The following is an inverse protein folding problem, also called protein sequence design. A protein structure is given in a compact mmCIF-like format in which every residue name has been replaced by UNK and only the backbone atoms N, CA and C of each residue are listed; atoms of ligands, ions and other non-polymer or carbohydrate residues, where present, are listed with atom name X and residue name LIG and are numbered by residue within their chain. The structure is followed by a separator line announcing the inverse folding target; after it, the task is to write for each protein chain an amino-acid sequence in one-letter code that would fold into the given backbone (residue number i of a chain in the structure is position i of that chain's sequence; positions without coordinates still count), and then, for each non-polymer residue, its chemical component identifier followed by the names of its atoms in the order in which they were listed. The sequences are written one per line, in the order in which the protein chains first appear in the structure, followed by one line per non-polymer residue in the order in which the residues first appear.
data_IF_577847372989
#
_entry.id   IF_577847372989
#
_cell.length_a   1.000
_cell.length_b   1.000
_cell.length_c   1.000
_cell.angle_alpha   90.00
_cell.angle_beta   90.00
_cell.angle_gamma   90.00
#
_symmetry.space_group_name_H-M   'P 1'
#
loop_
_entity.id
_entity.type
_entity.pdbx_description
1 polymer ?
#
# COMPACT_ATOMS: atom_id res chain seq x y z
N UNK A 1 23.03 -25.17 6.73
CA UNK A 1 24.32 -25.51 5.70
C UNK A 1 23.62 -23.86 4.71
N UNK A 2 22.34 -24.55 3.97
CA UNK A 2 21.65 -23.59 2.93
C UNK A 2 21.81 -21.97 3.20
N UNK A 3 21.05 -21.44 4.55
CA UNK A 3 20.96 -20.18 4.93
C UNK A 3 22.80 -19.26 5.08
N UNK A 4 23.57 -20.24 5.77
CA UNK A 4 24.88 -19.90 6.01
C UNK A 4 25.56 -19.66 4.43
N UNK A 5 25.26 -20.51 3.23
CA UNK A 5 25.99 -20.05 2.10
C UNK A 5 25.09 -18.97 1.25
N UNK A 6 24.05 -19.33 1.38
CA UNK A 6 23.46 -17.54 1.18
C UNK A 6 23.38 -16.56 1.56
N UNK A 7 24.03 -16.46 3.19
CA UNK A 7 23.92 -15.49 3.63
C UNK A 7 25.38 -14.99 3.03
N UNK A 8 26.61 -15.66 3.06
CA UNK A 8 28.14 -15.41 2.54
C UNK A 8 27.72 -14.62 1.19
N UNK A 9 27.09 -15.71 0.52
CA UNK A 9 26.43 -14.49 -0.70
C UNK A 9 25.56 -13.54 -0.80
N UNK A 10 24.86 -13.16 0.12
CA UNK A 10 24.04 -11.76 0.23
C UNK A 10 25.21 -10.64 0.61
N UNK A 11 26.19 -11.26 1.57
CA UNK A 11 27.17 -10.00 1.94
C UNK A 11 28.43 -9.62 0.78
N UNK A 12 28.93 -10.92 0.09
CA UNK A 12 29.37 -10.80 -0.90
C UNK A 12 28.57 -9.70 -2.05
N UNK A 13 27.79 -9.72 -2.19
CA UNK A 13 26.75 -9.05 -2.91
C UNK A 13 26.12 -7.98 -2.64
N UNK A 14 26.74 -7.04 -1.58
CA UNK A 14 26.61 -5.95 -0.65
C UNK A 14 25.47 -5.43 -0.02
N UNK A 15 24.59 -6.84 0.58
CA UNK A 15 23.81 -7.00 1.54
C UNK A 15 24.07 -6.74 2.66
N UNK A 16 22.91 -6.15 3.30
CA UNK A 16 23.29 -5.72 5.07
C UNK A 16 23.17 -7.38 5.86
N UNK A 17 24.31 -6.95 7.38
CA UNK A 17 24.44 -8.08 8.01
C UNK A 17 22.74 -7.82 8.77
N UNK A 18 22.15 -6.66 8.48
CA UNK A 18 20.74 -7.10 9.13
C UNK A 18 19.86 -7.68 8.60
N UNK A 19 19.69 -7.98 7.50
CA UNK A 19 19.14 -8.98 6.90
C UNK A 19 19.33 -10.06 7.14
N UNK A 20 20.62 -10.81 7.67
CA UNK A 20 21.03 -12.38 8.22
C UNK A 20 20.72 -12.37 9.15
N UNK A 21 20.25 -11.25 9.82
CA UNK A 21 19.67 -11.40 11.49
C UNK A 21 18.88 -11.21 11.89
N UNK A 22 17.94 -11.16 10.42
CA UNK A 22 16.25 -11.22 10.58
C UNK A 22 16.01 -12.59 10.64
N UNK A 23 14.83 -12.45 11.15
CA UNK A 23 13.89 -14.16 10.55
C UNK A 23 13.30 -14.44 9.27
N UNK A 24 13.35 -15.48 8.59
CA UNK A 24 12.96 -16.16 7.33
C UNK A 24 12.08 -15.37 6.91
N UNK A 25 12.83 -14.83 5.92
CA UNK A 25 11.43 -14.38 4.75
C UNK A 25 10.47 -15.58 4.34
N UNK A 26 9.26 -15.28 4.38
CA UNK A 26 8.08 -16.62 4.00
C UNK A 26 7.19 -16.02 3.42
N UNK A 27 6.43 -16.52 2.57
CA UNK A 27 4.97 -16.12 1.39
C UNK A 27 3.88 -16.98 2.07
N UNK A 28 2.93 -16.66 2.76
CA UNK A 28 1.92 -16.71 3.54
C UNK A 28 0.91 -17.88 2.54
N UNK A 29 0.74 -17.44 1.84
CA UNK A 29 -0.05 -17.59 0.42
C UNK A 29 0.69 -17.82 -0.80
N UNK A 30 1.93 -18.33 -0.80
CA UNK A 30 3.17 -18.77 -1.87
C UNK A 30 3.40 -17.68 -2.53
N UNK A 31 4.07 -17.66 -3.51
CA UNK A 31 5.03 -17.38 -4.52
C UNK A 31 3.73 -15.91 -5.42
N UNK A 32 3.52 -16.52 -5.91
CA UNK A 32 2.20 -16.03 -6.95
C UNK A 32 1.31 -15.01 -6.37
N UNK A 33 0.93 -15.14 -4.89
CA UNK A 33 0.20 -13.93 -3.92
C UNK A 33 0.42 -12.66 -4.32
N UNK A 34 1.73 -12.81 -4.09
CA UNK A 34 2.51 -11.02 -4.03
C UNK A 34 2.65 -11.13 -2.70
N UNK A 35 2.66 -11.15 -1.63
CA UNK A 35 2.76 -11.25 -0.47
C UNK A 35 3.79 -12.08 0.43
N UNK A 36 4.97 -10.82 0.74
CA UNK A 36 6.21 -11.15 1.47
C UNK A 36 6.50 -11.00 2.72
N UNK A 37 6.52 -11.70 4.34
CA UNK A 37 6.68 -11.18 5.35
C UNK A 37 8.29 -11.40 5.56
N UNK A 38 9.08 -10.41 5.57
CA UNK A 38 10.59 -10.40 6.94
C UNK A 38 10.60 -10.06 8.38
N UNK A 39 10.29 -11.17 9.08
CA UNK A 39 9.90 -11.15 10.28
C UNK A 39 11.32 -10.49 11.29
N UNK A 40 11.32 -10.02 11.93
CA UNK A 40 12.18 -8.81 13.05
C UNK A 40 13.08 -9.14 11.97
N UNK A 41 12.87 -8.27 11.13
CA UNK A 41 13.55 -7.38 9.90
C UNK A 41 14.02 -5.61 10.58
N UNK A 42 12.98 -4.95 11.66
CA UNK A 42 13.76 -4.54 11.96
C UNK A 42 14.82 -4.17 13.08
N UNK A 43 15.61 -3.60 13.21
CA UNK A 43 16.56 -3.12 14.38
C UNK A 43 16.28 -2.40 15.30
N UNK A 44 17.19 -2.37 16.52
CA UNK A 44 16.70 -1.82 17.92
C UNK A 44 16.51 -0.57 18.00
N UNK A 45 17.76 0.18 16.95
CA UNK A 45 18.07 1.70 16.23
C UNK A 45 17.03 2.63 15.58
N UNK A 46 16.56 1.38 14.68
CA UNK A 46 15.12 2.01 13.81
C UNK A 46 13.94 1.67 13.94
N UNK A 47 14.09 0.81 15.10
CA UNK A 47 12.40 0.72 15.79
C UNK A 47 12.60 2.27 16.70
N UNK A 48 13.97 2.66 17.54
CA UNK A 48 13.71 3.58 18.25
C UNK A 48 13.38 5.19 16.98
N UNK A 49 14.48 5.21 16.07
CA UNK A 49 14.29 6.04 15.35
C UNK A 49 12.79 6.76 14.43
N UNK A 50 12.08 5.41 14.70
CA UNK A 50 10.47 5.84 14.08
C UNK A 50 9.79 6.22 15.19
N UNK A 51 10.37 4.93 16.17
CA UNK A 51 9.52 5.52 17.51
C UNK A 51 9.01 7.26 17.64
N UNK A 52 10.70 8.04 17.62
CA UNK A 52 10.78 8.96 17.51
C UNK A 52 10.42 10.41 16.88
N UNK A 53 10.09 9.75 15.38
CA UNK A 53 9.76 10.23 14.40
C UNK A 53 8.17 10.21 14.87
N UNK A 54 7.83 9.48 15.11
CA UNK A 54 5.84 9.11 15.46
C UNK A 54 5.92 9.90 16.67
N UNK A 55 6.59 10.01 18.07
CA UNK A 55 6.41 11.07 19.10
C UNK A 55 6.37 12.70 18.82
N UNK A 56 7.27 12.65 17.82
CA UNK A 56 7.66 13.84 17.74
C UNK A 56 6.35 14.53 16.73
N UNK A 57 5.56 14.16 15.82
CA UNK A 57 4.36 14.23 15.31
C UNK A 57 3.42 14.46 16.33
N UNK A 58 3.26 13.31 17.66
CA UNK A 58 2.21 13.08 18.11
C UNK A 58 2.02 14.38 18.87
N UNK A 59 3.32 14.64 19.96
CA UNK A 59 3.37 15.54 20.29
C UNK A 59 3.68 16.68 20.71
N UNK A 60 3.61 17.53 18.69
CA UNK A 60 3.57 18.66 18.72
C UNK A 60 2.36 18.99 18.05
N UNK A 61 1.40 18.40 18.51
CA UNK A 61 -0.16 18.47 18.32
C UNK A 61 -0.32 18.66 16.41
N UNK A 62 0.42 18.11 15.47
CA UNK A 62 0.42 18.06 14.20
C UNK A 62 -0.68 17.79 13.73
N UNK A 63 -1.85 18.43 13.12
CA UNK A 63 -2.70 17.99 12.79
C UNK A 63 -2.97 16.39 12.45
N UNK A 64 -3.24 15.24 12.79
CA UNK A 64 -3.49 14.58 12.51
C UNK A 64 -5.14 14.21 12.02
N UNK A 65 -5.65 13.26 11.42
CA UNK A 65 -6.77 13.25 10.75
C UNK A 65 -7.36 11.82 11.56
N UNK A 66 -8.07 11.77 12.48
CA UNK A 66 -8.66 10.80 13.17
C UNK A 66 -10.11 10.04 11.83
N UNK A 67 -9.82 9.08 11.73
CA UNK A 67 -10.50 8.46 10.65
C UNK A 67 -11.54 7.55 10.90
N UNK A 68 -12.65 7.23 9.81
CA UNK A 68 -13.97 6.59 10.87
C UNK A 68 -13.95 5.52 11.13
N UNK A 69 -12.52 4.84 10.89
CA UNK A 69 -12.55 3.63 11.57
C UNK A 69 -11.21 3.41 12.64
N UNK A 70 -11.20 4.69 13.14
CA UNK A 70 -11.01 5.11 14.71
C UNK A 70 -9.35 5.48 14.65
N UNK A 71 -9.10 4.86 13.81
CA UNK A 71 -6.86 5.14 13.27
C UNK A 71 -6.99 6.71 12.88
N UNK A 72 -5.52 6.87 13.52
CA UNK A 72 -5.09 8.21 13.27
C UNK A 72 -3.83 8.23 12.20
N UNK A 73 -4.34 8.30 10.83
CA UNK A 73 -3.37 9.11 9.97
C UNK A 73 -2.76 10.04 10.55
N UNK A 74 -1.45 9.38 10.70
CA UNK A 74 -0.45 10.77 10.99
C UNK A 74 0.10 11.93 10.22
N UNK A 75 0.99 13.01 10.00
CA UNK A 75 1.60 13.88 9.44
C UNK A 75 2.81 12.92 9.28
N UNK A 76 3.55 13.49 8.03
CA UNK A 76 4.63 12.54 7.15
C UNK A 76 5.44 12.67 8.51
N UNK A 77 6.17 11.17 8.56
CA UNK A 77 7.28 11.50 9.37
C UNK A 77 8.13 12.38 9.22
N UNK A 78 9.15 12.80 9.61
CA UNK A 78 10.48 13.52 9.03
C UNK A 78 10.85 12.23 8.24
N UNK A 79 11.74 12.59 7.53
CA UNK A 79 12.64 11.75 5.90
C UNK A 79 13.70 10.96 7.24
N UNK A 80 14.60 11.85 8.14
CA UNK A 80 15.46 11.00 8.69
C UNK A 80 15.12 10.14 9.69
N UNK A 81 13.82 9.77 10.16
CA UNK A 81 13.12 8.70 10.91
C UNK A 81 13.34 7.45 10.20
N UNK A 82 13.44 7.12 8.94
CA UNK A 82 13.20 6.45 8.35
C UNK A 82 14.24 6.13 6.94
N UNK A 83 14.88 7.44 6.48
CA UNK A 83 15.98 6.90 5.01
C UNK A 83 16.67 5.86 5.25
N UNK A 84 17.37 6.05 6.50
CA UNK A 84 18.57 4.46 6.65
C UNK A 84 17.93 3.25 6.99
N UNK A 85 16.51 2.91 6.94
CA UNK A 85 15.87 1.76 6.75
C UNK A 85 15.04 1.88 5.65
N UNK A 86 14.66 2.80 4.79
CA UNK A 86 14.50 2.75 3.14
C UNK A 86 16.04 2.46 2.46
N UNK A 87 16.93 2.98 2.69
CA UNK A 87 18.21 3.01 2.08
C UNK A 87 19.46 0.98 2.34
N UNK A 88 18.57 0.26 3.13
CA UNK A 88 18.88 -0.64 3.33
C UNK A 88 17.90 -2.03 2.94
N UNK A 89 16.32 -1.64 2.93
CA UNK A 89 15.53 -2.08 2.26
C UNK A 89 16.20 -2.47 0.72
N UNK A 90 16.87 -1.23 0.28
CA UNK A 90 16.91 -1.25 -1.05
C UNK A 90 18.59 -1.81 -0.77
N UNK A 91 19.15 -1.94 0.03
CA UNK A 91 20.35 -2.51 -0.29
C UNK A 91 20.54 -4.02 -0.32
N UNK A 92 19.42 -4.40 0.77
CA UNK A 92 18.88 -6.13 0.59
C UNK A 92 18.10 -6.51 -0.93
N UNK A 93 17.67 -5.35 -1.45
CA UNK A 93 17.04 -5.79 -2.79
C UNK A 93 15.77 -6.61 -2.64
N UNK A 94 15.21 -6.20 -1.84
CA UNK A 94 13.87 -6.32 -1.18
C UNK A 94 13.36 -5.12 -2.00
N UNK A 95 13.38 -4.30 -1.98
CA UNK A 95 13.09 -3.55 -3.11
C UNK A 95 13.92 -2.65 -4.21
N UNK A 96 13.37 -1.96 -5.46
CA UNK A 96 14.26 -1.77 -6.06
C UNK A 96 14.91 -0.61 -5.68
N UNK A 97 16.49 -0.28 -6.08
CA UNK A 97 16.73 1.12 -5.36
C UNK A 97 16.37 2.44 -5.92
N UNK A 98 16.15 3.32 -5.32
CA UNK A 98 15.46 4.72 -5.62
C UNK A 98 13.68 4.77 -5.76
N UNK A 99 13.50 3.41 -5.61
CA UNK A 99 11.61 3.12 -6.06
C UNK A 99 10.90 4.07 -5.34
N UNK A 100 10.90 3.63 -3.38
CA UNK A 100 10.11 3.80 -2.80
C UNK A 100 10.27 5.71 -2.67
N UNK A 101 9.33 6.32 -3.00
CA UNK A 101 9.55 7.76 -2.54
C UNK A 101 8.26 8.42 -1.46
N UNK A 102 7.07 7.66 -1.87
CA UNK A 102 6.08 8.53 -0.90
C UNK A 102 5.77 7.15 0.59
N UNK A 103 5.29 8.45 1.97
CA UNK A 103 4.99 7.12 2.94
C UNK A 103 3.66 7.53 3.59
N UNK A 104 2.91 6.72 4.63
CA UNK A 104 2.05 7.21 5.16
C UNK A 104 2.14 6.67 6.17
N UNK A 105 2.18 6.88 7.18
CA UNK A 105 2.50 6.74 8.80
C UNK A 105 0.49 6.37 9.70
N UNK A 106 0.37 5.47 10.47
CA UNK A 106 -0.88 5.36 11.17
C UNK A 106 -0.35 5.01 12.26
N UNK A 107 -1.35 5.14 13.22
CA UNK A 107 -1.57 4.82 14.84
C UNK A 107 -2.18 4.36 14.67
N UNK A 108 -2.74 3.39 15.33
CA UNK A 108 -3.83 2.18 15.75
C UNK A 108 -3.93 2.55 17.34
N UNK A 109 -4.87 2.18 17.97
CA UNK A 109 -5.25 2.53 19.11
C UNK A 109 -6.02 0.58 19.59
N UNK A 110 -6.00 -0.22 20.92
CA UNK A 110 -6.47 -1.58 20.73
C UNK A 110 -8.60 -0.81 20.75
N UNK A 111 -8.83 -1.96 19.44
CA UNK A 111 -10.08 -1.77 18.58
C UNK A 111 -10.01 -0.84 17.75
N UNK A 112 -9.02 -0.08 17.58
CA UNK A 112 -8.59 0.30 15.97
C UNK A 112 -8.64 -0.73 14.63
N UNK A 113 -9.05 -0.11 13.21
CA UNK A 113 -8.60 -1.35 12.15
C UNK A 113 -8.60 -0.26 11.59
N UNK A 114 -8.18 -1.13 9.99
CA UNK A 114 -8.13 -0.39 9.06
C UNK A 114 -9.44 -1.38 7.95
N UNK A 115 -10.78 -0.60 7.30
CA UNK A 115 -11.69 -1.65 6.13
C UNK A 115 -11.29 -2.19 5.62
N UNK A 116 -11.67 -3.13 5.07
CA UNK A 116 -11.77 -3.57 3.28
C UNK A 116 -11.17 -2.16 2.29
N UNK A 117 -9.96 -2.32 1.94
CA UNK A 117 -9.83 -0.96 0.75
C UNK A 117 -8.91 -1.70 0.06
N UNK A 118 -8.66 -0.96 -1.65
CA UNK A 118 -7.56 -1.19 -2.30
C UNK A 118 -7.01 0.35 -2.44
N UNK A 119 -5.78 0.10 -2.34
CA UNK A 119 -4.79 1.48 -2.68
C UNK A 119 -4.68 2.46 -3.79
N UNK A 120 -4.85 3.06 -4.21
CA UNK A 120 -5.24 4.00 -5.96
C UNK A 120 -4.25 2.82 -6.67
N UNK A 121 -5.04 2.60 -7.96
CA UNK A 121 -4.85 1.56 -8.73
C UNK A 121 -3.95 2.53 -9.79
N UNK A 122 -4.32 3.81 -9.71
CA UNK A 122 -3.97 5.04 -10.72
C UNK A 122 -2.35 5.65 -10.19
N UNK A 123 -2.26 5.93 -9.11
CA UNK A 123 -1.28 7.11 -8.28
C UNK A 123 -0.28 6.38 -7.80
N UNK A 124 -0.41 4.79 -7.20
CA UNK A 124 0.44 4.25 -7.02
C UNK A 124 0.93 2.44 -7.75
N UNK A 125 2.15 2.95 -7.43
CA UNK A 125 2.89 1.82 -7.81
C UNK A 125 2.65 0.38 -7.82
N UNK A 126 2.61 -1.02 -8.24
CA UNK A 126 3.01 -1.96 -7.90
C UNK A 126 3.57 -2.28 -6.42
N UNK A 127 4.74 -1.85 -6.08
CA UNK A 127 5.61 -2.42 -4.63
C UNK A 127 4.81 -1.53 -3.85
N UNK A 128 4.40 -2.12 -2.54
CA UNK A 128 4.30 -1.67 -0.64
C UNK A 128 5.05 -2.37 0.25
N UNK A 129 6.01 -1.80 0.59
CA UNK A 129 6.87 -1.73 1.74
C UNK A 129 5.97 -1.53 2.70
N UNK A 130 5.45 -2.55 3.51
CA UNK A 130 5.28 -1.88 5.19
C UNK A 130 5.86 -2.44 6.40
N UNK A 131 6.06 -1.34 7.50
CA UNK A 131 6.18 -1.81 8.40
C UNK A 131 5.08 -1.97 9.64
N UNK A 132 5.72 -2.49 10.52
CA UNK A 132 4.85 -3.16 11.33
C UNK A 132 5.49 -2.65 12.72
N UNK A 133 4.96 -2.10 13.79
CA UNK A 133 6.14 -1.73 15.02
C UNK A 133 4.81 -1.52 16.54
N UNK A 134 4.85 -2.28 17.27
CA UNK A 134 4.06 -1.85 18.28
C UNK A 134 3.24 -3.35 18.78
N UNK A 135 2.84 -3.84 17.92
CA UNK A 135 2.01 -5.28 18.43
C UNK A 135 1.80 -5.82 17.07
N UNK A 136 1.67 -7.03 16.91
CA UNK A 136 1.39 -8.03 16.13
C UNK A 136 -0.13 -7.07 15.20
N UNK A 137 -0.30 -8.00 13.81
CA UNK A 137 -1.65 -7.24 12.95
C UNK A 137 -1.96 -8.51 12.34
N UNK A 138 -3.26 -8.64 12.33
CA UNK A 138 -3.95 -9.97 11.87
C UNK A 138 -4.45 -8.90 10.78
N UNK A 139 -4.07 -9.22 9.26
CA UNK A 139 -4.94 -8.79 8.05
C UNK A 139 -5.45 -9.93 7.34
N UNK A 140 -6.63 -9.38 6.64
CA UNK A 140 -7.49 -10.37 5.80
C UNK A 140 -7.23 -9.70 4.79
N UNK A 141 -7.58 -10.36 3.61
CA UNK A 141 -7.25 -10.38 2.20
C UNK A 141 -8.61 -10.57 1.74
N UNK A 142 -9.14 -10.54 1.05
CA UNK A 142 -10.54 -10.48 0.21
C UNK A 142 -10.53 -10.17 -0.80
N UNK A 143 -10.66 -11.40 -1.92
CA UNK A 143 -10.70 -11.40 -3.14
C UNK A 143 -11.65 -10.71 -4.25
N UNK A 144 -11.66 -9.58 -5.10
CA UNK A 144 -12.14 -8.37 -5.04
C UNK A 144 -13.57 -9.43 -6.60
N UNK A 145 -13.33 -10.28 -6.95
CA UNK A 145 -14.43 -11.39 -7.61
C UNK A 145 -14.82 -11.91 -6.51
N UNK A 146 -14.03 -13.31 -6.07
CA UNK A 146 -14.94 -14.48 -5.60
C UNK A 146 -14.63 -14.48 -4.26
N UNK A 147 -14.68 -13.40 -3.70
CA UNK A 147 -15.05 -12.82 -2.12
C UNK A 147 -14.15 -14.04 -1.53
N UNK A 148 -13.56 -14.84 -1.63
CA UNK A 148 -12.13 -15.31 -0.86
C UNK A 148 -11.60 -14.59 0.12
N UNK A 149 -11.72 -15.26 0.87
CA UNK A 149 -10.72 -14.68 2.56
C UNK A 149 -9.34 -15.01 2.81
N UNK A 150 -8.62 -14.72 3.30
CA UNK A 150 -7.10 -15.25 3.30
C UNK A 150 -6.85 -14.41 4.76
N UNK A 151 -6.50 -14.94 6.00
CA UNK A 151 -6.06 -13.78 6.87
C UNK A 151 -4.51 -14.71 7.26
N UNK A 152 -3.74 -13.41 7.76
CA UNK A 152 -2.37 -13.42 8.07
C UNK A 152 -1.86 -12.66 9.00
N UNK A 153 -1.08 -13.40 10.31
CA UNK A 153 -1.00 -12.75 11.72
C UNK A 153 0.99 -12.38 11.07
N UNK A 154 0.97 -10.58 10.58
CA UNK A 154 2.20 -10.28 10.22
C UNK A 154 2.78 -9.88 11.58
N UNK A 155 4.06 -10.22 11.81
CA UNK A 155 4.62 -9.92 13.21
C UNK A 155 4.91 -7.96 13.58
N UNK A 156 5.15 -7.89 14.98
CA UNK A 156 5.90 -6.63 15.40
C UNK A 156 7.41 -7.17 14.70
N UNK A 157 8.17 -5.73 14.42
CA UNK A 157 9.44 -5.73 14.19
C UNK A 157 9.55 -6.33 12.71
N UNK A 158 8.37 -6.40 12.22
CA UNK A 158 8.56 -6.64 10.30
C UNK A 158 8.35 -5.86 9.35
N UNK A 159 9.06 -6.37 8.27
CA UNK A 159 8.94 -5.41 7.06
C UNK A 159 8.01 -6.19 6.47
N UNK A 160 6.72 -6.10 5.72
CA UNK A 160 6.18 -7.07 4.69
C UNK A 160 6.16 -6.45 3.53
N UNK A 161 6.34 -7.05 1.92
CA UNK A 161 5.68 -6.84 1.27
C UNK A 161 4.81 -6.88 0.17
N UNK A 162 4.01 -6.24 -0.03
CA UNK A 162 2.55 -6.24 -0.86
C UNK A 162 3.19 -5.51 -2.19
N UNK A 163 2.83 -6.83 -3.35
CA UNK A 163 2.59 -6.55 -4.76
C UNK A 163 1.64 -7.39 -5.25
N UNK A 164 2.00 -7.39 -6.85
CA UNK A 164 0.92 -8.23 -7.61
C UNK A 164 -0.50 -8.40 -7.25
N UNK A 165 -1.26 -9.95 -6.98
CA UNK A 165 -2.25 -9.92 -7.27
C UNK A 165 -2.76 -9.66 -5.61
N UNK A 166 -1.60 -9.19 -4.38
CA UNK A 166 -1.78 -8.65 -3.38
C UNK A 166 -2.48 -7.67 -3.06
N UNK A 167 -1.75 -6.55 -3.88
CA UNK A 167 -2.09 -5.23 -4.40
C UNK A 167 -2.92 -4.57 -5.30
N UNK A 168 -3.51 -5.94 -5.94
CA UNK A 168 -4.18 -5.51 -7.10
C UNK A 168 -5.89 -5.96 -7.08
N UNK A 169 -6.07 -7.09 -6.79
CA UNK A 169 -7.01 -8.12 -6.58
C UNK A 169 -7.75 -8.63 -5.42
N UNK A 170 -7.12 -8.05 -4.24
CA UNK A 170 -7.12 -8.47 -2.67
C UNK A 170 -7.66 -6.89 -2.32
N UNK A 171 -8.96 -6.67 -1.90
CA UNK A 171 -9.58 -6.02 -0.30
C UNK A 171 -8.27 -6.37 0.62
N UNK A 172 -7.47 -4.94 1.00
CA UNK A 172 -7.06 -5.14 2.56
C UNK A 172 -7.34 -5.04 3.63
N UNK A 173 -7.41 -5.68 4.62
CA UNK A 173 -7.83 -4.54 5.76
C UNK A 173 -7.08 -5.50 6.97
N UNK A 174 -6.72 -4.50 8.29
CA UNK A 174 -6.39 -4.87 9.44
C UNK A 174 -7.24 -4.72 10.45
N UNK A 175 -7.73 -6.29 10.84
CA UNK A 175 -8.49 -6.37 11.67
C UNK A 175 -8.41 -5.80 13.11
N UNK A 176 -9.03 -5.46 14.18
CA UNK A 176 -9.61 -4.94 15.14
C UNK A 176 -7.51 -4.99 16.11
N UNK A 177 -6.65 -3.86 16.22
CA UNK A 177 -5.63 -4.30 17.51
C UNK A 177 -6.05 -4.76 18.41
N UNK A 178 -5.44 -5.61 19.18
CA UNK A 178 -5.06 -5.73 20.74
C UNK A 178 -4.22 -4.89 21.50
N UNK A 179 -3.28 -4.19 21.01
CA UNK A 179 -2.18 -3.27 21.33
C UNK A 179 -2.13 -2.41 20.73
N UNK A 180 -1.57 -1.54 21.23
CA UNK A 180 -1.36 -0.03 20.44
C UNK A 180 -0.32 -0.55 19.36
N UNK A 181 -0.73 -0.23 17.62
CA UNK A 181 0.33 -0.42 16.81
C UNK A 181 0.47 0.91 15.83
N UNK A 182 1.59 0.72 15.70
CA UNK A 182 1.96 1.51 14.49
C UNK A 182 3.01 1.65 13.39
N UNK A 183 2.07 1.51 12.15
CA UNK A 183 2.76 1.25 10.76
C UNK A 183 3.12 2.24 10.11
N UNK A 184 3.70 2.66 9.13
CA UNK A 184 4.41 3.23 7.67
C UNK A 184 4.05 2.53 7.06
N UNK A 185 3.78 2.45 5.80
CA UNK A 185 3.87 2.15 4.37
C UNK A 185 3.96 3.36 3.63
N UNK A 186 5.60 2.15 3.12
CA UNK A 186 6.66 3.60 1.85
C UNK A 186 5.97 2.79 0.38
N UNK A 187 5.93 3.43 -0.54
CA UNK A 187 5.52 3.81 -1.98
C UNK A 187 5.97 4.22 -2.56
N UNK A 188 5.89 3.69 -4.29
CA UNK A 188 6.18 4.80 -5.56
C UNK A 188 4.77 5.31 -5.59
N UNK A 189 4.69 6.76 -5.93
CA UNK A 189 3.79 7.90 -6.01
C UNK A 189 4.13 8.35 -7.38
N UNK A 190 3.46 8.65 -8.39
CA UNK A 190 3.41 9.12 -9.84
C UNK A 190 3.18 10.60 -9.80
N UNK A 191 2.72 11.20 -8.23
CA UNK A 191 2.51 13.02 -7.97
C UNK A 191 3.26 13.23 -6.63
N UNK A 192 3.43 14.24 -6.52
CA UNK A 192 3.71 15.13 -4.86
C UNK A 192 2.78 14.90 -4.16
N UNK A 193 2.85 14.90 -3.01
CA UNK A 193 2.35 14.57 -2.24
C UNK A 193 2.74 14.79 -0.84
N UNK A 194 1.68 14.88 0.31
CA UNK A 194 2.55 15.25 1.91
C UNK A 194 3.81 14.69 2.13
N UNK A 195 2.84 13.45 2.04
CA UNK A 195 4.23 11.81 2.34
C UNK A 195 5.22 12.03 1.31
N UNK A 196 5.53 12.72 0.52
CA UNK A 196 6.76 12.87 -0.59
C UNK A 196 8.02 13.06 0.27
N UNK A 197 8.90 11.53 0.04
CA UNK A 197 10.61 12.09 0.38
C UNK A 197 11.58 12.16 -0.36
N UNK A 198 11.39 11.55 -1.83
CA UNK A 198 12.44 11.48 -2.68
C UNK A 198 11.11 12.04 -4.24
N UNK A 199 11.84 12.70 -5.24
CA UNK A 199 11.73 13.72 -5.90
C UNK A 199 10.72 12.41 -7.20
N UNK A 200 9.75 12.94 -7.38
CA UNK A 200 8.76 12.18 -8.35
C UNK A 200 9.40 12.02 -10.07
N UNK A 201 9.79 10.41 -10.09
CA UNK A 201 10.24 10.55 -11.30
C UNK A 201 9.21 9.95 -12.35
N UNK A 202 9.22 10.37 -13.68
CA UNK A 202 7.94 9.86 -14.63
C UNK A 202 8.74 10.00 -15.78
N UNK A 203 7.95 9.10 -17.14
CA UNK A 203 8.85 9.35 -18.22
C UNK A 203 9.17 10.76 -18.94
N UNK A 204 8.46 12.01 -18.16
CA UNK A 204 8.19 13.03 -18.70
C UNK A 204 9.18 13.90 -18.05
N UNK A 205 9.66 13.53 -17.50
CA UNK A 205 10.78 14.37 -16.10
C UNK A 205 10.39 14.80 -15.16
N UNK A 206 10.68 15.95 -14.28
CA UNK A 206 10.30 17.24 -13.80
C UNK A 206 9.34 17.70 -13.91
N UNK A 207 8.69 17.24 -15.26
CA UNK A 207 7.15 18.74 -15.74
C UNK A 207 6.07 18.49 -15.11
N UNK A 208 5.93 17.16 -14.40
CA UNK A 208 4.58 17.27 -13.91
C UNK A 208 4.73 17.73 -12.59
N UNK A 209 5.68 18.17 -11.88
CA UNK A 209 5.92 18.47 -10.46
C UNK A 209 4.91 19.92 -10.32
N UNK A 210 4.79 20.62 -11.49
CA UNK A 210 3.58 21.71 -10.81
C UNK A 210 2.38 21.11 -11.10
N UNK A 211 1.79 21.67 -9.77
CA UNK A 211 0.11 21.54 -9.32
C UNK A 211 -0.27 20.04 -9.27
N UNK A 212 1.04 18.74 -8.57
CA UNK A 212 0.59 17.56 -7.90
C UNK A 212 -0.48 17.61 -6.72
N UNK A 213 -0.45 18.67 -6.12
CA UNK A 213 -1.59 18.34 -4.98
C UNK A 213 -2.84 18.49 -5.86
N UNK A 214 -3.25 19.83 -6.68
CA UNK A 214 -4.55 20.05 -7.32
C UNK A 214 -4.54 18.93 -8.11
N UNK A 215 -4.17 18.10 -9.04
CA UNK A 215 -4.46 16.94 -10.07
C UNK A 215 -4.77 15.91 -8.81
N UNK A 216 -3.95 15.68 -7.50
CA UNK A 216 -4.02 14.72 -6.67
C UNK A 216 -5.70 14.37 -6.63
N UNK A 217 -5.63 15.86 -5.72
CA UNK A 217 -6.88 15.93 -5.26
C UNK A 217 -8.47 15.84 -6.08
N UNK A 218 -8.52 16.11 -7.53
CA UNK A 218 -9.32 15.68 -8.88
C UNK A 218 -9.19 14.63 -8.70
N UNK A 219 -7.85 13.49 -8.65
CA UNK A 219 -8.51 11.91 -9.10
C UNK A 219 -8.83 11.67 -8.37
N UNK A 220 -8.75 11.51 -6.98
CA UNK A 220 -9.02 11.38 -6.03
C UNK A 220 -10.48 11.18 -5.62
N UNK A 221 -10.95 12.96 -5.88
CA UNK A 221 -12.42 13.12 -5.71
C UNK A 221 -13.54 12.81 -7.05
N UNK A 222 -13.10 12.33 -8.16
CA UNK A 222 -13.40 11.52 -9.56
C UNK A 222 -13.11 10.55 -9.03
N UNK A 223 -12.72 9.36 -7.98
CA UNK A 223 -12.21 8.06 -7.98
C UNK A 223 -11.59 7.52 -9.00
N UNK A 224 -10.21 8.41 -9.72
CA UNK A 224 -9.09 7.52 -10.78
C UNK A 224 -8.86 6.90 -9.87
N UNK A 225 -8.31 5.74 -10.12
CA UNK A 225 -8.15 4.38 -9.65
C UNK A 225 -8.36 4.05 -8.14
N UNK A 226 -9.52 4.50 -7.80
CA UNK A 226 -10.62 3.59 -6.79
C UNK A 226 -11.05 2.88 -7.26
N UNK A 227 -11.26 2.15 -6.22
CA UNK A 227 -12.49 0.75 -6.19
C UNK A 227 -13.66 1.08 -6.36
N UNK A 228 -14.49 1.60 -6.89
CA UNK A 228 -15.81 2.27 -7.25
C UNK A 228 -16.58 1.40 -6.86
N UNK A 229 -16.70 0.81 -5.55
CA UNK A 229 -17.95 0.55 -4.30
C UNK A 229 -18.46 1.70 -3.93
N UNK A 230 -19.29 2.13 -4.26
CA UNK A 230 -20.15 2.94 -3.26
C UNK A 230 -21.36 1.91 -2.74
N UNK A 231 -20.80 1.67 -1.58
CA UNK A 231 -22.51 0.97 -0.72
C UNK A 231 -22.84 2.30 -0.50
N UNK A 232 -23.96 1.83 -0.03
CA UNK A 232 -25.20 3.01 0.73
C UNK A 232 -24.94 2.31 1.92
N UNK A 233 -24.35 2.99 3.27
CA UNK A 233 -24.18 2.45 4.59
C UNK A 233 -25.71 2.16 4.74
N UNK A 234 -27.10 2.35 4.66
CA UNK A 234 -28.17 2.16 4.62
C UNK A 234 -28.58 0.46 4.59
N UNK A 235 -27.95 0.83 2.89
CA UNK A 235 -27.96 -0.81 2.56
C UNK A 235 -26.92 -1.97 3.59
N UNK A 236 -25.80 -1.72 3.76
CA UNK A 236 -24.99 -2.67 4.45
C UNK A 236 -25.94 -2.61 5.71
N UNK A 237 -26.35 -1.40 6.95
CA UNK A 237 -27.65 -1.87 8.01
C UNK A 237 -28.64 -2.58 7.55
N UNK A 238 -29.16 -2.50 6.42
CA UNK A 238 -30.67 -3.24 6.23
C UNK A 238 -29.67 -5.01 6.07
N UNK A 239 -29.33 -5.13 5.48
CA UNK A 239 -28.68 -6.35 5.21
C UNK A 239 -27.66 -6.68 6.08
N UNK A 240 -27.48 -6.18 7.32
CA UNK A 240 -27.18 -7.08 8.41
C UNK A 240 -25.49 -6.90 8.66
N UNK A 241 -24.67 -6.42 7.02
CA UNK A 241 -23.63 -6.60 6.70
C UNK A 241 -22.24 -5.79 7.29
N UNK A 242 -21.42 -6.22 8.24
CA UNK A 242 -20.78 -5.51 9.41
C UNK A 242 -19.90 -5.13 8.29
N UNK A 243 -18.43 -4.19 9.31
CA UNK A 243 -17.45 -3.32 8.56
C UNK A 243 -16.16 -4.30 8.18
N UNK A 244 -16.73 -5.56 8.71
CA UNK A 244 -15.83 -6.84 8.12
C UNK A 244 -16.36 -8.21 7.42
N UNK A 245 -17.56 -7.87 6.82
CA UNK A 245 -18.05 -8.83 5.97
C UNK A 245 -17.93 -8.52 4.68
N UNK A 246 -16.74 -7.98 4.48
CA UNK A 246 -16.51 -7.81 2.94
C UNK A 246 -16.42 -9.42 2.10
N UNK A 247 -16.57 -10.24 2.31
CA UNK A 247 -16.42 -11.25 1.39
C UNK A 247 -18.08 -11.38 1.35
N UNK A 248 -19.32 -11.32 2.06
CA UNK A 248 -20.44 -11.03 1.99
C UNK A 248 -20.94 -10.08 0.63
N UNK A 249 -20.82 -8.95 1.22
CA UNK A 249 -20.51 -7.67 0.25
C UNK A 249 -20.33 -8.05 -1.04
N UNK A 250 -19.23 -8.83 -1.38
CA UNK A 250 -18.55 -8.71 -2.91
C UNK A 250 -19.36 -10.13 -3.60
N UNK A 251 -19.41 -10.62 -2.65
CA UNK A 251 -20.60 -12.46 -3.14
C UNK A 251 -21.56 -11.67 -3.98
N UNK A 252 -22.23 -10.66 -2.95
CA UNK A 252 -23.77 -10.45 -3.36
C UNK A 252 -23.56 -9.48 -4.57
N UNK A 253 -22.38 -8.80 -4.62
CA UNK A 253 -22.58 -7.72 -6.10
C UNK A 253 -21.82 -8.51 -7.14
N UNK A 254 -21.11 -9.35 -6.93
CA UNK A 254 -20.30 -10.45 -7.75
C UNK A 254 -21.02 -10.49 -9.29
N UNK A 255 -22.29 -10.19 -9.33
CA UNK A 255 -23.17 -10.53 -10.34
C UNK A 255 -23.38 -9.09 -11.41
N UNK A 256 -23.12 -8.01 -10.85
CA UNK A 256 -23.63 -6.65 -11.40
C UNK A 256 -22.04 -5.78 -11.66
N UNK A 257 -20.79 -6.62 -11.62
CA UNK A 257 -19.88 -5.29 -12.19
C UNK A 257 -18.55 -6.56 -12.35
N UNK A 258 -18.36 -5.73 -13.70
CA UNK A 258 -16.68 -6.42 -14.24
C UNK A 258 -15.50 -6.11 -13.16
N UNK A 259 -14.79 -6.68 -12.81
CA UNK A 259 -13.92 -6.41 -11.61
C UNK A 259 -12.31 -6.70 -12.00
N UNK A 260 -12.45 -6.55 -13.47
CA UNK A 260 -11.03 -7.00 -14.53
C UNK A 260 -9.98 -5.61 -14.54
N UNK A 261 -9.02 -5.51 -14.08
CA UNK A 261 -8.12 -4.59 -13.90
C UNK A 261 -8.04 -3.62 -15.09
N UNK A 262 -7.93 -4.45 -16.48
CA UNK A 262 -8.51 -3.18 -18.15
C UNK A 262 -9.95 -2.74 -17.82
N UNK A 263 -10.61 -3.38 -17.55
CA UNK A 263 -12.01 -2.77 -17.83
C UNK A 263 -11.90 -1.18 -16.85
N UNK A 264 -11.40 -1.55 -15.45
CA UNK A 264 -11.52 -0.42 -14.59
C UNK A 264 -10.82 0.79 -15.42
N UNK A 265 -9.95 0.04 -15.84
CA UNK A 265 -8.71 1.68 -16.54
C UNK A 265 -8.98 2.08 -17.34
N UNK A 266 -10.25 1.43 -18.27
CA UNK A 266 -10.81 1.62 -19.52
C UNK A 266 -11.82 2.99 -19.25
N UNK A 267 -12.54 2.58 -17.63
CA UNK A 267 -13.40 3.36 -17.25
C UNK A 267 -12.47 4.81 -16.58
N UNK A 268 -11.59 4.69 -16.10
CA UNK A 268 -10.56 5.66 -15.59
C UNK A 268 -10.11 6.77 -16.66
N UNK A 269 -9.63 5.84 -17.94
CA UNK A 269 -9.12 6.72 -19.16
C UNK A 269 -10.50 7.50 -19.59
N UNK A 270 -11.71 6.75 -19.44
CA UNK A 270 -12.64 7.50 -20.17
C UNK A 270 -12.95 8.87 -19.21
N UNK A 271 -13.33 8.69 -18.15
CA UNK A 271 -13.36 9.61 -17.41
C UNK A 271 -12.03 11.27 -17.01
N UNK A 272 -11.22 10.51 -17.00
CA UNK A 272 -10.00 11.39 -17.32
C UNK A 272 -9.66 12.19 -18.75
N UNK A 273 -10.70 11.95 -19.56
CA UNK A 273 -10.53 12.33 -20.83
C UNK A 273 -11.95 13.06 -21.03
N UNK A 274 -13.29 12.95 -19.96
CA UNK A 274 -14.34 13.86 -19.69
C UNK A 274 -13.74 15.23 -18.88
N UNK A 275 -12.88 14.90 -17.82
CA UNK A 275 -12.14 16.32 -16.89
C UNK A 275 -11.18 16.46 -18.27
N UNK A 276 -10.54 16.13 -18.98
CA UNK A 276 -9.68 16.95 -20.13
C UNK A 276 -10.59 17.84 -21.02
N UNK A 277 -11.67 16.76 -21.39
CA UNK A 277 -12.61 17.98 -22.25
C UNK A 277 -13.32 19.50 -21.42
N UNK A 278 -14.01 19.28 -20.11
CA UNK A 278 -14.24 20.17 -18.83
C UNK A 278 -13.11 20.95 -18.64
N UNK A 279 -11.95 20.96 -19.32
CA UNK A 279 -11.04 21.62 -18.18
C UNK A 279 -10.42 22.14 -16.68
N UNK A 280 -10.60 20.61 -16.06
CA UNK A 280 -10.58 20.26 -14.91
C UNK A 280 -9.21 19.61 -14.65
N UNK A 281 -8.59 19.14 -15.55
CA UNK A 281 -7.49 18.49 -15.42
C UNK A 281 -6.27 18.49 -16.89
N UNK A 282 -5.72 19.30 -16.97
CA UNK A 282 -4.53 20.22 -17.92
C UNK A 282 -3.16 19.46 -17.98
N UNK A 283 -3.22 17.99 -17.72
CA UNK A 283 -1.65 16.84 -17.82
C UNK A 283 -1.97 15.69 -18.61
N UNK A 284 -0.83 15.87 -19.19
CA UNK A 284 -0.76 14.19 -20.31
C UNK A 284 -0.38 12.86 -19.07
N UNK A 285 -1.50 12.24 -19.08
CA UNK A 285 -1.64 11.12 -18.26
C UNK A 285 -1.50 9.51 -19.42
N UNK A 286 -1.38 9.98 -20.84
CA UNK A 286 -1.17 8.66 -21.19
C UNK A 286 -0.22 7.50 -21.50
N UNK A 287 1.02 8.64 -21.04
CA UNK A 287 1.90 7.76 -20.89
C UNK A 287 1.58 6.49 -19.73
N UNK A 288 0.57 7.11 -18.45
CA UNK A 288 0.79 6.37 -17.24
C UNK A 288 -0.60 4.96 -18.02
N UNK A 289 -1.60 5.36 -18.42
CA UNK A 289 -2.67 4.52 -19.27
C UNK A 289 -1.93 3.60 -19.90
N UNK A 290 -0.88 3.61 -20.98
CA UNK A 290 -0.05 2.72 -21.53
C UNK A 290 1.03 1.90 -20.46
N UNK A 291 1.64 2.54 -19.46
CA UNK A 291 2.03 1.56 -18.52
C UNK A 291 1.13 0.58 -18.05
N UNK A 292 0.26 0.84 -17.40
CA UNK A 292 -0.82 0.23 -16.28
C UNK A 292 -1.39 -0.99 -17.44
N UNK A 293 -1.64 -0.02 -18.73
CA UNK A 293 -2.38 -0.97 -19.73
C UNK A 293 -1.17 -2.41 -19.83
N UNK A 294 0.08 -2.05 -20.00
CA UNK A 294 0.54 -3.37 -20.32
C UNK A 294 0.87 -4.46 -19.59
N UNK A 295 1.34 -3.49 -17.89
CA UNK A 295 1.17 -4.37 -16.80
C UNK A 295 -0.02 -5.15 -16.16
N UNK A 296 -1.47 -4.59 -16.46
CA UNK A 296 -2.66 -5.24 -15.82
C UNK A 296 -3.13 -6.81 -17.51
N UNK A 297 -2.49 -6.07 -18.17
CA UNK A 297 -2.61 -7.34 -19.31
C UNK A 297 -1.57 -8.48 -18.66
N UNK A 298 -0.28 -8.60 -18.25
CA UNK A 298 0.12 -9.28 -17.78
C UNK A 298 -0.66 -9.79 -16.56
N UNK A 299 -0.81 -9.23 -15.50
CA UNK A 299 -1.62 -9.74 -14.42
C UNK A 299 -2.39 -10.13 -14.88
N UNK A 300 -3.28 -9.87 -15.50
CA UNK A 300 -4.60 -10.60 -15.75
C UNK A 300 -4.63 -12.07 -16.60
N UNK A 301 -3.38 -12.19 -17.39
CA UNK A 301 -2.82 -12.71 -17.92
C UNK A 301 -2.15 -14.43 -17.31
N UNK A 302 -1.85 -14.08 -15.97
CA UNK A 302 -1.23 -14.70 -14.74
C UNK A 302 -2.64 -15.45 -14.15
N UNK A 303 -3.30 -14.67 -13.71
CA UNK A 303 -4.24 -15.06 -13.00
C UNK A 303 -5.77 -15.93 -13.64
N UNK A 304 -5.51 -15.95 -14.98
CA UNK A 304 -6.46 -16.38 -15.95
C UNK A 304 -5.84 -17.93 -16.28
N UNK A 305 -5.25 -18.27 -15.42
CA UNK A 305 -4.70 -19.81 -15.04
C UNK A 305 -5.14 -20.37 -14.11
#
# INVERSE_FOLDING_TARGET
MKRLLNGAKHLLNGGSLGYLAAGEPYQPFGEEFGLTVFPDYLHVGEKMSLRKGYVDVYIQKSASIRLSDGRFQLPPLPPKSFISLIERIEQDKIVPRGWLNNQTANLYEPGDFIRAHIDNLFVYDDIFAIVSLGANALLRFVHVQNGEELDVVVPDGSLYIMSGPARYVYFHMVLPVETQRFSIVFRRSILNSDGGFRPVTTPLGDLMSYRSTQILNTLYAKQIGGVRVTVDDKYLEKEEIGAFDTAKWVKGLHPLRDWSLLSQLDEDEARVQELKNQRFLDVDLSWRFAELRKQYKELESLLSI
#
